data_IF_544418128705
#
_entry.id   IF_544418128705
#
_cell.length_a   1.000
_cell.length_b   1.000
_cell.length_c   1.000
_cell.angle_alpha   90.00
_cell.angle_beta   90.00
_cell.angle_gamma   90.00
#
_symmetry.space_group_name_H-M   'P 1'
#
loop_
_entity.id
_entity.type
_entity.pdbx_description
1 polymer ?
#
# COMPACT_ATOMS: atom_id res chain seq x y z
N UNK A 1 13.83 -10.47 -22.68
CA UNK A 1 13.47 -10.01 -21.05
C UNK A 1 13.03 -11.08 -20.20
N UNK A 2 13.20 -12.48 -20.58
CA UNK A 2 12.69 -13.66 -19.78
C UNK A 2 14.03 -14.22 -18.90
N UNK A 3 14.99 -13.53 -18.84
CA UNK A 3 15.95 -13.61 -17.65
C UNK A 3 15.92 -12.19 -16.20
N UNK A 4 15.15 -11.41 -16.61
CA UNK A 4 14.81 -10.46 -15.72
C UNK A 4 14.00 -10.94 -14.83
N UNK A 5 12.81 -11.52 -15.03
CA UNK A 5 11.84 -11.86 -14.31
C UNK A 5 11.94 -12.42 -13.22
N UNK A 6 13.08 -13.99 -13.23
CA UNK A 6 13.61 -14.17 -12.08
C UNK A 6 13.71 -13.25 -11.36
N UNK A 7 15.05 -12.53 -11.45
CA UNK A 7 15.43 -11.47 -10.35
C UNK A 7 14.12 -10.72 -10.00
N UNK A 8 13.12 -10.27 -10.16
CA UNK A 8 12.36 -9.71 -10.02
C UNK A 8 11.34 -10.20 -8.62
N UNK A 9 10.92 -11.52 -9.66
CA UNK A 9 10.34 -12.46 -8.11
C UNK A 9 11.16 -12.88 -6.83
N UNK A 10 12.08 -12.64 -6.97
CA UNK A 10 13.20 -13.20 -5.76
C UNK A 10 12.77 -12.01 -4.65
N UNK A 11 13.26 -10.91 -5.22
CA UNK A 11 13.39 -9.32 -5.24
C UNK A 11 12.21 -9.10 -4.10
N UNK A 12 10.66 -9.46 -5.13
CA UNK A 12 9.06 -9.63 -4.43
C UNK A 12 8.84 -10.30 -3.21
N UNK A 13 9.51 -11.41 -3.45
CA UNK A 13 9.90 -12.57 -2.28
C UNK A 13 9.98 -11.64 -0.68
N UNK A 14 11.50 -11.19 -0.86
CA UNK A 14 12.46 -10.73 -0.15
C UNK A 14 11.68 -9.64 0.75
N UNK A 15 11.26 -8.41 -0.15
CA UNK A 15 10.03 -7.74 0.41
C UNK A 15 8.53 -7.88 1.22
N UNK A 16 8.15 -9.09 0.92
CA UNK A 16 6.95 -9.66 1.58
C UNK A 16 7.82 -10.07 2.82
N UNK A 17 8.52 -10.73 3.05
CA UNK A 17 9.12 -11.85 3.87
C UNK A 17 9.18 -10.83 5.26
N UNK A 18 10.23 -9.28 4.67
CA UNK A 18 10.72 -8.62 5.37
C UNK A 18 9.14 -7.49 6.22
N UNK A 19 7.91 -7.43 5.27
CA UNK A 19 6.96 -6.99 5.45
C UNK A 19 6.41 -7.72 6.68
N UNK A 20 6.13 -9.04 6.52
CA UNK A 20 5.82 -9.96 7.67
C UNK A 20 6.28 -10.17 9.00
N UNK A 21 7.93 -10.48 8.73
CA UNK A 21 8.86 -10.03 10.16
C UNK A 21 8.18 -8.51 10.91
N UNK A 22 8.68 -7.40 9.91
CA UNK A 22 8.35 -6.57 10.82
C UNK A 22 6.52 -6.26 11.15
N UNK A 23 6.24 -6.70 10.40
CA UNK A 23 4.26 -6.66 11.43
C UNK A 23 3.64 -7.67 12.30
N UNK A 24 5.49 -8.74 12.37
CA UNK A 24 5.01 -9.75 13.10
C UNK A 24 6.00 -9.25 14.80
N UNK A 25 6.97 -8.30 14.54
CA UNK A 25 7.31 -7.56 15.21
C UNK A 25 6.82 -6.40 16.40
N UNK A 26 5.94 -6.05 15.28
CA UNK A 26 5.36 -4.76 15.19
C UNK A 26 3.95 -5.20 16.72
N UNK A 27 3.58 -6.45 16.24
CA UNK A 27 2.17 -6.74 17.14
C UNK A 27 2.65 -7.31 18.57
N UNK A 28 4.08 -8.34 18.44
CA UNK A 28 5.03 -8.15 19.93
C UNK A 28 5.09 -7.45 20.83
N UNK A 29 5.53 -6.24 20.22
CA UNK A 29 5.77 -4.97 20.80
C UNK A 29 4.69 -4.46 20.94
N UNK A 30 3.65 -4.28 20.41
CA UNK A 30 2.37 -3.62 20.86
C UNK A 30 1.69 -4.34 22.18
N UNK A 31 1.43 -5.85 22.20
CA UNK A 31 1.27 -7.27 22.94
C UNK A 31 2.18 -6.72 24.28
N UNK A 32 3.26 -6.71 24.42
CA UNK A 32 4.10 -6.37 25.55
C UNK A 32 3.79 -5.33 26.37
N UNK A 33 3.85 -4.00 25.54
CA UNK A 33 3.13 -2.68 25.73
C UNK A 33 2.09 -2.24 26.70
N UNK A 34 1.09 -3.44 26.48
CA UNK A 34 -0.28 -3.70 26.77
C UNK A 34 -0.32 -4.80 27.77
N UNK A 35 0.38 -5.43 27.93
CA UNK A 35 0.45 -6.89 29.06
C UNK A 35 1.65 -6.20 30.27
N UNK A 36 2.54 -4.92 29.88
CA UNK A 36 3.49 -4.24 30.96
C UNK A 36 2.63 -3.03 31.96
N UNK A 37 0.93 -2.91 31.72
CA UNK A 37 0.35 -2.30 33.02
C UNK A 37 0.51 -0.71 32.79
N UNK A 38 1.34 -0.18 31.88
CA UNK A 38 1.84 1.40 31.97
C UNK A 38 0.80 2.53 31.42
N UNK A 39 -0.71 2.26 31.34
CA UNK A 39 -1.65 3.12 30.31
C UNK A 39 -1.24 4.52 30.98
N UNK A 40 0.19 5.18 31.23
CA UNK A 40 0.20 6.66 31.06
C UNK A 40 0.33 7.42 29.57
N UNK A 41 0.11 8.62 29.46
CA UNK A 41 -0.35 9.13 28.73
C UNK A 41 0.72 9.37 27.31
N UNK A 42 1.95 9.20 27.41
CA UNK A 42 3.54 8.60 26.69
C UNK A 42 2.91 7.26 26.45
N UNK A 43 2.38 6.54 26.39
CA UNK A 43 1.81 5.15 25.90
C UNK A 43 0.98 5.35 24.29
N UNK A 44 -0.07 6.25 25.12
CA UNK A 44 -1.28 6.70 24.45
C UNK A 44 -0.82 7.18 23.29
N UNK A 45 0.60 8.42 23.40
CA UNK A 45 0.60 8.76 22.18
C UNK A 45 1.82 8.15 20.94
N UNK A 46 1.94 7.18 21.90
CA UNK A 46 3.13 6.29 21.00
C UNK A 46 2.31 5.28 20.43
N UNK A 47 0.98 4.79 20.98
CA UNK A 47 0.25 4.07 20.40
C UNK A 47 -0.74 4.89 19.10
N UNK A 48 -0.99 5.69 19.16
CA UNK A 48 -1.39 6.62 18.06
C UNK A 48 -0.38 7.04 17.19
N UNK A 49 0.82 7.00 17.36
CA UNK A 49 1.58 7.04 16.22
C UNK A 49 2.15 5.70 15.34
N UNK A 50 1.86 4.98 16.59
CA UNK A 50 2.17 3.17 15.93
C UNK A 50 0.82 3.01 15.21
N UNK A 51 -0.47 3.46 15.15
CA UNK A 51 -1.73 3.06 14.68
C UNK A 51 -1.91 3.50 13.31
N UNK A 52 -0.73 4.61 12.71
CA UNK A 52 -0.86 5.02 11.12
C UNK A 52 -2.09 5.02 10.70
N UNK A 53 -3.13 6.05 10.76
CA UNK A 53 -4.81 6.12 10.42
C UNK A 53 -5.38 6.22 8.97
N UNK A 54 -4.18 6.27 8.59
CA UNK A 54 -4.71 6.22 7.19
C UNK A 54 -3.95 5.61 5.92
N UNK A 55 -2.93 4.75 6.69
CA UNK A 55 -1.76 4.62 5.32
C UNK A 55 -2.53 3.14 5.20
N UNK A 56 -3.03 2.09 5.62
CA UNK A 56 -3.99 1.18 4.83
C UNK A 56 -4.78 1.57 3.91
N UNK A 57 -5.73 2.54 4.50
CA UNK A 57 -6.76 3.24 3.44
C UNK A 57 -6.21 3.43 2.50
N UNK A 58 -5.03 4.77 2.46
CA UNK A 58 -4.14 4.48 1.02
C UNK A 58 -3.85 3.51 0.03
N UNK A 59 -3.39 2.76 0.82
CA UNK A 59 -3.08 1.65 0.02
C UNK A 59 -4.30 0.43 -0.11
N UNK A 60 -5.30 0.76 0.26
CA UNK A 60 -6.38 0.16 0.10
C UNK A 60 -7.23 0.51 -1.78
N UNK A 61 -7.14 1.91 -1.38
CA UNK A 61 -7.48 2.52 -2.61
C UNK A 61 -6.47 2.65 -4.05
N UNK A 62 -5.60 2.99 -3.37
CA UNK A 62 -4.58 2.71 -4.99
C UNK A 62 -4.33 1.41 -5.14
N UNK A 63 -4.36 -0.03 -4.80
CA UNK A 63 -4.78 -1.16 -4.80
C UNK A 63 -5.90 -1.05 -6.00
N UNK A 64 -6.81 -1.22 -4.93
CA UNK A 64 -8.72 -0.94 -5.94
C UNK A 64 -8.57 -0.08 -6.89
N UNK A 65 -7.57 0.81 -7.37
CA UNK A 65 -7.72 1.45 -8.57
C UNK A 65 -6.64 1.26 -9.71
N UNK A 66 -5.70 0.29 -9.54
CA UNK A 66 -5.21 -0.56 -9.96
C UNK A 66 -5.46 -1.44 -10.57
N UNK A 67 -6.11 -2.73 -9.40
CA UNK A 67 -7.45 -3.58 -9.68
C UNK A 67 -8.18 -3.82 -11.00
N UNK A 68 -8.75 -2.04 -11.17
CA UNK A 68 -9.53 -1.63 -12.16
C UNK A 68 -8.88 -1.55 -13.21
N UNK A 69 -7.76 -0.78 -12.99
CA UNK A 69 -6.84 -0.51 -14.58
C UNK A 69 -6.66 -2.09 -15.10
N UNK A 70 -5.95 -3.04 -14.40
CA UNK A 70 -5.80 -3.98 -14.93
C UNK A 70 -6.89 -5.06 -15.59
N UNK A 71 -8.37 -4.94 -15.03
CA UNK A 71 -9.60 -5.33 -15.68
C UNK A 71 -9.65 -4.66 -16.27
N UNK A 72 -9.52 -3.30 -16.75
CA UNK A 72 -9.82 -2.70 -18.11
C UNK A 72 -9.04 -2.80 -18.98
N UNK A 73 -7.70 -2.97 -18.59
CA UNK A 73 -7.14 -3.95 -19.71
C UNK A 73 -6.86 -5.17 -20.57
N UNK A 74 -7.93 -6.47 -19.74
CA UNK A 74 -8.27 -7.42 -20.57
C UNK A 74 -9.52 -7.08 -21.73
N UNK A 75 -10.26 -5.85 -21.64
CA UNK A 75 -10.69 -5.48 -22.44
C UNK A 75 -10.80 -4.60 -23.95
N UNK A 76 -9.46 -4.09 -23.44
CA UNK A 76 -8.76 -3.46 -24.57
C UNK A 76 -7.92 -4.07 -25.31
N UNK A 77 -7.94 -3.62 -26.60
CA UNK A 77 -6.98 -4.72 -27.93
C UNK A 77 -6.09 -4.20 -28.26
N UNK A 78 -4.81 -4.48 -27.61
CA UNK A 78 -3.52 -3.78 -27.83
C UNK A 78 -2.30 -4.74 -28.07
N UNK A 79 -1.74 -4.44 -28.83
CA UNK A 79 -0.35 -5.01 -29.25
C UNK A 79 0.33 -5.33 -27.97
N UNK A 80 0.86 -6.14 -27.38
CA UNK A 80 1.51 -6.40 -25.99
C UNK A 80 2.59 -5.98 -26.34
N UNK A 81 3.40 -6.38 -27.13
CA UNK A 81 4.85 -6.38 -27.92
C UNK A 81 5.30 -5.00 -28.13
N UNK A 82 4.63 -4.21 -28.27
CA UNK A 82 4.59 -3.22 -29.24
C UNK A 82 4.03 -1.90 -28.82
N UNK A 83 2.84 -2.20 -28.09
CA UNK A 83 1.89 -0.44 -27.15
C UNK A 83 2.87 -0.08 -26.36
N UNK A 84 3.27 0.73 -25.79
CA UNK A 84 3.18 1.90 -24.13
C UNK A 84 1.76 1.34 -23.70
N UNK A 85 0.56 1.05 -24.26
CA UNK A 85 -0.75 1.69 -23.66
C UNK A 85 -1.06 1.25 -22.52
N UNK A 86 -0.87 -0.72 -21.88
CA UNK A 86 -0.91 -1.05 -21.01
C UNK A 86 -0.25 0.01 -19.64
N UNK A 87 1.00 0.17 -19.72
CA UNK A 87 1.66 1.03 -18.52
C UNK A 87 1.00 1.97 -18.42
N UNK A 88 0.48 2.99 -19.49
CA UNK A 88 -0.04 4.35 -19.32
C UNK A 88 -1.76 4.15 -18.80
N UNK A 89 -2.30 3.17 -19.38
CA UNK A 89 -3.64 2.96 -18.73
C UNK A 89 -3.67 2.11 -17.31
N UNK A 90 -2.77 1.54 -16.76
CA UNK A 90 -2.33 1.42 -15.50
C UNK A 90 -1.92 2.72 -14.47
N UNK A 91 -0.68 3.35 -14.96
CA UNK A 91 -0.38 4.74 -14.56
C UNK A 91 -1.94 5.78 -14.19
N UNK A 92 -2.26 5.60 -14.88
CA UNK A 92 -3.46 6.69 -14.79
C UNK A 92 -4.69 6.09 -13.70
N UNK A 93 -4.88 4.93 -13.66
CA UNK A 93 -5.57 4.00 -12.75
C UNK A 93 -4.87 4.15 -11.57
N UNK A 94 -3.55 4.17 -11.10
CA UNK A 94 -2.92 4.12 -9.97
C UNK A 94 -3.12 5.74 -9.48
N UNK A 95 -2.77 6.76 -10.37
CA UNK A 95 -2.83 8.09 -10.44
C UNK A 95 -4.15 8.82 -9.64
N UNK A 96 -5.36 8.35 -10.05
CA UNK A 96 -6.63 8.46 -9.98
C UNK A 96 -6.69 7.89 -8.41
N UNK A 97 -6.01 6.64 -7.98
CA UNK A 97 -6.34 6.04 -6.62
C UNK A 97 -6.12 6.85 -5.75
N UNK A 98 -4.51 7.61 -6.09
CA UNK A 98 -3.53 8.61 -5.13
C UNK A 98 -4.84 9.68 -5.27
N UNK A 99 -5.18 10.19 -6.39
CA UNK A 99 -6.20 11.85 -6.08
C UNK A 99 -6.97 11.39 -5.32
N UNK A 100 -8.07 10.60 -5.71
CA UNK A 100 -9.23 9.84 -4.95
C UNK A 100 -8.43 10.07 -3.35
N UNK A 101 -7.54 9.14 -2.88
CA UNK A 101 -7.07 9.08 -1.73
C UNK A 101 -6.67 10.77 -1.13
N UNK A 102 -6.23 11.71 -1.47
CA UNK A 102 -5.89 13.11 -1.75
C UNK A 102 -6.90 13.86 -1.41
N UNK A 103 -8.16 13.82 -2.10
CA UNK A 103 -9.50 14.64 -2.10
C UNK A 103 -10.19 14.07 -0.97
N UNK A 104 -10.43 12.62 -0.79
CA UNK A 104 -11.75 12.31 0.27
C UNK A 104 -11.05 12.02 1.48
N UNK A 105 -9.74 12.05 1.76
CA UNK A 105 -9.33 11.22 3.16
C UNK A 105 -8.07 12.35 3.62
N UNK A 106 -7.17 12.63 2.66
CA UNK A 106 -5.98 13.56 3.46
C UNK A 106 -6.65 15.30 3.46
N UNK A 107 -7.10 15.49 1.71
CA UNK A 107 -7.80 17.44 2.36
C UNK A 107 -8.58 17.39 3.86
N UNK A 108 -9.94 16.56 3.61
CA UNK A 108 -10.54 17.25 4.87
C UNK A 108 -10.50 17.06 6.08
N UNK A 109 -9.00 15.89 6.33
CA UNK A 109 -8.45 16.01 7.56
C UNK A 109 -6.93 17.14 7.86
N UNK A 110 -6.42 17.72 6.89
CA UNK A 110 -5.58 19.07 7.00
C UNK A 110 -6.02 19.88 7.38
N UNK A 111 -7.23 20.36 7.40
CA UNK A 111 -8.07 21.74 7.52
C UNK A 111 -8.77 21.59 8.64
N UNK A 112 -8.61 20.53 9.83
CA UNK A 112 -8.75 20.25 10.87
C UNK A 112 -7.62 20.67 11.94
#
# INVERSE_FOLDING_TARGET
>A
MKQIMPFLAIIAILIIVAILISSLYNYRLKKQILENGGMNENVQRIMNKLSGGSDPLKWGLILLSGGIGLIVLEYVPYHADESPLPYGVEAVFLAAGFLAYYFLVKKPHADK
#
